data_IF_570280162840
#
_entry.id   IF_570280162840
#
_cell.length_a   1.000
_cell.length_b   1.000
_cell.length_c   1.000
_cell.angle_alpha   90.00
_cell.angle_beta   90.00
_cell.angle_gamma   90.00
#
_symmetry.space_group_name_H-M   'P 1'
#
loop_
_entity.id
_entity.type
_entity.pdbx_description
1 polymer ?
#
# COMPACT_ATOMS: atom_id res chain seq x y z
N UNK A 1 -9.91 -9.69 -8.36
CA UNK A 1 -9.65 -9.55 -10.36
C UNK A 1 -10.40 -8.34 -10.67
N UNK A 2 -9.61 -7.52 -11.37
CA UNK A 2 -10.51 -6.69 -12.11
C UNK A 2 -10.45 -7.15 -13.46
N UNK A 3 -9.69 -7.56 -13.72
CA UNK A 3 -10.06 -8.07 -15.50
C UNK A 3 -10.13 -9.65 -15.57
N UNK A 4 -11.41 -9.06 -16.68
CA UNK A 4 -12.41 -10.33 -17.33
C UNK A 4 -11.43 -11.20 -17.85
N UNK A 5 -11.22 -13.11 -18.02
CA UNK A 5 -10.42 -13.81 -17.88
C UNK A 5 -8.96 -14.16 -16.95
N UNK A 6 -8.72 -13.20 -16.46
CA UNK A 6 -7.32 -13.93 -15.82
C UNK A 6 -8.26 -14.30 -14.05
N UNK A 7 -7.79 -15.27 -14.29
CA UNK A 7 -7.75 -16.73 -13.44
C UNK A 7 -6.29 -16.62 -11.99
N UNK A 8 -5.65 -16.49 -12.37
CA UNK A 8 -4.50 -16.55 -11.10
C UNK A 8 -3.68 -15.80 -11.33
N UNK A 9 -2.87 -14.92 -10.41
CA UNK A 9 -1.58 -14.26 -10.48
C UNK A 9 -0.69 -14.59 -11.32
N UNK A 10 -0.46 -15.84 -12.09
CA UNK A 10 0.05 -16.26 -13.17
C UNK A 10 -0.22 -15.49 -14.59
N UNK A 11 -1.50 -15.84 -14.73
CA UNK A 11 -1.88 -15.30 -15.62
C UNK A 11 -1.95 -13.58 -15.80
N UNK A 12 -2.09 -12.71 -14.97
CA UNK A 12 -1.44 -11.31 -14.59
C UNK A 12 0.02 -11.51 -14.82
N UNK A 13 1.05 -12.08 -14.12
CA UNK A 13 2.56 -11.99 -14.73
C UNK A 13 2.49 -12.12 -16.13
N UNK A 14 1.87 -12.86 -16.56
CA UNK A 14 2.00 -13.92 -18.10
C UNK A 14 2.09 -12.44 -19.08
N UNK A 15 0.02 -11.97 -18.66
CA UNK A 15 -0.16 -10.94 -19.72
C UNK A 15 0.25 -9.66 -19.67
N UNK A 16 1.11 -9.30 -18.29
CA UNK A 16 1.88 -8.27 -18.07
C UNK A 16 3.24 -8.12 -18.92
N UNK A 17 3.64 -9.45 -19.12
CA UNK A 17 5.04 -9.89 -19.90
C UNK A 17 4.85 -9.76 -21.38
N UNK A 18 3.70 -9.98 -21.82
CA UNK A 18 3.60 -10.26 -23.23
C UNK A 18 3.43 -8.82 -23.81
N UNK A 19 3.23 -8.06 -22.24
CA UNK A 19 2.91 -5.90 -23.00
C UNK A 19 3.90 -5.81 -22.77
N UNK A 20 5.31 -6.21 -22.21
CA UNK A 20 6.41 -5.73 -22.56
C UNK A 20 7.42 -5.43 -21.03
N UNK A 21 6.91 -6.30 -20.34
CA UNK A 21 7.20 -5.83 -18.80
C UNK A 21 8.06 -6.94 -18.63
N UNK A 22 9.50 -6.68 -17.94
CA UNK A 22 10.49 -8.04 -18.05
C UNK A 22 10.55 -8.41 -17.05
N UNK A 23 9.23 -7.89 -15.35
CA UNK A 23 9.36 -8.57 -14.28
C UNK A 23 7.82 -7.93 -13.64
N UNK A 24 7.21 -8.74 -12.70
CA UNK A 24 6.24 -8.48 -12.20
C UNK A 24 6.25 -8.79 -10.34
N UNK A 25 5.98 -7.33 -9.76
CA UNK A 25 6.28 -7.44 -8.00
C UNK A 25 5.08 -7.13 -7.38
N UNK A 26 4.43 -8.00 -6.56
CA UNK A 26 3.59 -7.79 -5.45
C UNK A 26 3.92 -6.56 -5.19
N UNK A 27 2.83 -5.69 -5.09
CA UNK A 27 3.64 -4.38 -3.97
C UNK A 27 2.92 -4.42 -2.68
N UNK A 28 2.26 -5.28 -2.72
CA UNK A 28 1.83 -5.68 -0.87
C UNK A 28 3.29 -6.30 -0.08
N UNK A 29 4.55 -6.46 -1.14
CA UNK A 29 6.02 -6.78 -0.46
C UNK A 29 5.93 -4.88 0.40
N UNK A 30 6.15 -4.21 -0.19
CA UNK A 30 6.26 -2.72 0.46
C UNK A 30 5.26 -2.48 1.53
N UNK A 31 3.93 -3.08 1.69
CA UNK A 31 3.48 -2.91 2.87
C UNK A 31 3.59 -3.47 3.62
N UNK A 32 3.87 -4.66 3.61
CA UNK A 32 4.92 -5.50 5.25
C UNK A 32 5.91 -4.87 5.62
N UNK A 33 7.03 -4.02 4.79
CA UNK A 33 7.61 -3.33 5.02
C UNK A 33 7.17 -1.61 5.59
N UNK A 34 5.73 -1.15 5.05
CA UNK A 34 5.40 -0.29 5.36
C UNK A 34 4.10 -0.39 6.92
N UNK A 35 4.07 -2.00 7.21
CA UNK A 35 3.93 -2.39 8.91
C UNK A 35 4.58 -1.69 9.59
N UNK A 36 5.58 -2.41 9.50
CA UNK A 36 6.86 -2.69 10.37
C UNK A 36 7.63 -1.35 10.88
N UNK A 37 7.64 -0.35 9.87
CA UNK A 37 8.35 0.99 9.72
C UNK A 37 7.22 2.04 10.39
N UNK A 38 6.30 1.57 10.32
CA UNK A 38 4.80 2.66 10.86
C UNK A 38 4.74 2.02 12.54
N UNK A 39 4.56 1.20 12.61
CA UNK A 39 4.87 0.26 14.25
C UNK A 39 5.97 0.85 14.92
N UNK A 40 7.30 1.15 14.15
CA UNK A 40 8.07 1.29 15.10
C UNK A 40 7.91 2.89 15.24
N UNK A 41 7.68 3.87 14.61
CA UNK A 41 7.42 5.19 14.06
C UNK A 41 6.35 5.75 15.33
N UNK A 42 5.40 4.70 15.35
CA UNK A 42 4.07 4.54 16.10
C UNK A 42 4.54 4.75 17.97
N UNK A 43 5.57 3.88 17.95
CA UNK A 43 6.05 3.32 19.21
C UNK A 43 7.22 4.53 19.95
N UNK A 44 7.68 5.16 18.69
CA UNK A 44 8.58 5.96 19.25
C UNK A 44 8.02 7.60 19.32
N UNK A 45 7.08 7.86 19.04
CA UNK A 45 6.18 8.78 18.43
C UNK A 45 5.15 9.00 19.64
N UNK A 46 4.70 8.22 19.50
CA UNK A 46 2.99 8.23 20.28
C UNK A 46 2.94 7.67 22.32
N UNK A 47 2.62 8.37 23.17
CA UNK A 47 2.05 9.52 23.10
C UNK A 47 3.50 10.84 23.46
N UNK A 48 4.29 10.80 23.59
CA UNK A 48 5.56 11.48 24.25
C UNK A 48 5.96 12.36 22.90
N UNK A 49 5.79 12.57 21.85
CA UNK A 49 6.13 13.40 20.75
C UNK A 49 4.71 14.04 20.42
N UNK A 50 3.91 13.14 19.76
CA UNK A 50 2.73 13.21 19.35
C UNK A 50 1.38 12.71 20.13
N UNK A 51 0.61 13.37 20.21
CA UNK A 51 -0.95 13.46 20.86
C UNK A 51 -1.32 11.87 19.80
N UNK A 52 -1.27 12.01 18.79
CA UNK A 52 -1.53 10.89 18.08
C UNK A 52 -1.03 10.82 17.02
N UNK A 53 -0.76 9.73 15.90
CA UNK A 53 -0.04 9.26 14.85
C UNK A 53 -1.37 8.58 13.23
N UNK A 54 -1.23 9.66 12.21
CA UNK A 54 -1.86 9.21 11.30
C UNK A 54 -1.11 8.53 9.99
N UNK A 55 -1.59 7.41 9.39
CA UNK A 55 -1.16 6.37 8.49
C UNK A 55 -0.91 7.66 6.89
N UNK A 56 0.21 7.65 6.19
CA UNK A 56 0.50 8.38 5.13
C UNK A 56 0.34 7.79 3.51
N UNK A 57 -0.28 6.08 3.82
CA UNK A 57 -0.29 5.48 2.40
C UNK A 57 -0.92 6.01 1.62
N UNK A 58 -1.96 6.32 2.22
CA UNK A 58 -2.82 6.68 1.23
C UNK A 58 -2.45 8.61 0.48
N UNK A 59 -2.49 9.03 -0.83
CA UNK A 59 -1.70 10.29 -0.79
C UNK A 59 -2.77 11.02 -1.07
N UNK A 60 -4.11 10.75 -1.70
CA UNK A 60 -5.00 11.59 -1.36
C UNK A 60 -5.58 11.91 0.04
N UNK A 61 -5.34 11.16 1.26
CA UNK A 61 -5.33 11.68 2.56
C UNK A 61 -4.57 12.40 2.80
N UNK A 62 -3.29 11.89 3.12
CA UNK A 62 -2.12 12.58 3.32
C UNK A 62 -2.02 13.77 2.89
N UNK A 63 -2.46 14.14 1.46
CA UNK A 63 -2.01 15.77 0.93
C UNK A 63 -3.30 16.29 1.08
N UNK A 64 -4.60 15.56 1.48
CA UNK A 64 -5.96 16.46 2.48
C UNK A 64 -5.74 17.05 3.74
N UNK A 65 -4.82 16.25 4.40
CA UNK A 65 -4.80 16.36 6.13
C UNK A 65 -3.95 17.43 5.78
N UNK A 66 -2.29 17.27 4.86
CA UNK A 66 -1.05 18.36 5.02
C UNK A 66 -1.88 19.99 4.72
N UNK A 67 -3.00 19.79 3.66
CA UNK A 67 -3.11 21.39 3.16
C UNK A 67 -4.37 21.63 4.19
N UNK A 68 -5.48 20.63 4.31
CA UNK A 68 -6.27 21.41 5.15
C UNK A 68 -6.57 21.66 6.68
N UNK A 69 -5.04 20.71 7.27
CA UNK A 69 -4.82 20.89 8.68
C UNK A 69 -3.39 21.07 8.84
N UNK A 70 -2.92 22.03 8.51
CA UNK A 70 -1.64 22.30 8.98
C UNK A 70 -1.25 22.10 9.91
N UNK A 71 -1.44 22.14 10.94
CA UNK A 71 -0.94 22.00 12.40
C UNK A 71 -0.98 20.96 12.78
N UNK A 72 -1.75 20.03 12.14
CA UNK A 72 -1.60 18.22 12.32
C UNK A 72 -0.96 17.43 11.04
N UNK A 73 -0.11 18.68 10.25
CA UNK A 73 0.85 17.87 9.39
C UNK A 73 1.91 16.87 9.90
N UNK A 74 2.51 17.25 11.11
CA UNK A 74 3.29 16.66 11.86
C UNK A 74 3.25 15.31 12.74
N UNK A 75 1.71 15.22 12.74
CA UNK A 75 0.81 13.47 13.03
C UNK A 75 0.69 13.12 11.95
N UNK A 76 1.08 13.16 10.63
CA UNK A 76 1.08 12.47 9.68
C UNK A 76 2.20 11.67 9.71
N UNK A 77 2.11 10.51 9.69
CA UNK A 77 3.78 9.85 9.37
C UNK A 77 4.42 9.86 8.01
N UNK A 78 5.90 9.99 8.31
CA UNK A 78 6.86 9.77 7.19
C UNK A 78 6.83 8.84 6.73
N UNK A 79 6.79 7.10 6.98
CA UNK A 79 6.79 5.97 6.18
C UNK A 79 6.33 6.28 4.86
N UNK A 80 7.59 5.40 3.98
CA UNK A 80 7.09 5.29 2.65
C UNK A 80 5.82 4.40 2.50
N UNK A 81 5.24 5.58 1.85
CA UNK A 81 4.24 4.46 0.86
C UNK A 81 4.52 3.12 0.14
N UNK A 82 3.61 2.01 0.23
CA UNK A 82 3.91 0.05 -0.21
C UNK A 82 4.73 0.55 -1.68
N UNK A 83 4.10 1.80 -2.49
CA UNK A 83 4.85 1.74 -4.29
C UNK A 83 5.90 2.64 -4.05
N UNK A 84 6.18 3.33 -2.91
CA UNK A 84 7.78 3.79 -2.98
C UNK A 84 8.64 3.03 -3.05
N UNK A 85 8.37 2.28 -1.54
CA UNK A 85 9.18 1.30 -1.20
C UNK A 85 9.43 -0.20 -1.78
N UNK A 86 8.53 -0.65 -2.54
CA UNK A 86 8.55 -1.65 -3.62
C UNK A 86 9.32 -0.97 -4.82
N UNK A 87 9.24 0.69 -4.91
CA UNK A 87 9.96 0.50 -6.22
C UNK A 87 11.53 1.21 -5.91
N UNK A 88 11.36 1.98 -4.64
CA UNK A 88 13.04 1.68 -4.31
C UNK A 88 13.92 0.76 -3.90
N UNK A 89 13.15 -0.53 -3.53
CA UNK A 89 13.73 -1.42 -3.30
C UNK A 89 14.60 -2.19 -4.94
N UNK A 90 13.10 -2.42 -5.56
CA UNK A 90 13.53 -2.98 -7.16
C UNK A 90 15.03 -2.38 -7.89
N UNK A 91 14.68 -0.54 -7.44
CA UNK A 91 15.99 0.18 -8.27
C UNK A 91 17.16 -0.32 -7.15
N UNK A 92 17.20 -0.83 -6.26
CA UNK A 92 18.53 -1.13 -5.10
C UNK A 92 19.06 -2.30 -6.11
N UNK A 93 18.31 -3.22 -6.18
CA UNK A 93 19.01 -4.10 -7.06
C UNK A 93 19.16 -3.92 -8.06
N UNK A 94 17.89 -3.07 -9.04
CA UNK A 94 19.15 -3.02 -10.88
C UNK A 94 18.29 -1.50 -11.15
N UNK A 95 19.26 -0.52 -10.96
CA UNK A 95 19.23 0.97 -10.58
C UNK A 95 18.82 1.52 -12.19
N UNK A 96 19.09 0.73 -13.02
CA UNK A 96 18.68 1.20 -14.65
C UNK A 96 17.65 0.80 -14.73
N UNK A 97 16.47 -0.09 -13.88
CA UNK A 97 15.16 -0.53 -13.78
C UNK A 97 14.47 0.16 -14.07
N UNK A 98 13.30 0.56 -14.84
CA UNK A 98 12.20 1.34 -15.14
C UNK A 98 10.91 0.98 -14.53
N UNK A 99 10.37 1.82 -13.28
CA UNK A 99 9.62 0.78 -12.38
C UNK A 99 7.93 1.51 -12.74
N UNK A 100 6.72 0.59 -13.32
CA UNK A 100 5.86 1.07 -13.82
C UNK A 100 5.27 0.50 -12.55
N UNK A 101 4.12 1.44 -11.73
CA UNK A 101 3.24 1.19 -10.51
C UNK A 101 1.71 0.81 -11.17
N UNK A 102 1.10 -0.33 -11.24
CA UNK A 102 -0.10 -0.57 -11.85
C UNK A 102 -1.04 -0.75 -10.87
N UNK A 103 -2.37 0.47 -10.01
CA UNK A 103 -3.41 0.12 -9.57
C UNK A 103 -4.25 0.82 -9.91
N UNK A 104 -5.27 0.68 -8.82
CA UNK A 104 -6.71 1.41 -8.50
C UNK A 104 -6.38 3.01 -8.46
N UNK A 105 -5.56 3.62 -8.19
CA UNK A 105 -5.23 5.07 -7.46
C UNK A 105 -4.49 6.20 -8.99
N UNK A 106 -5.45 6.93 -9.25
CA UNK A 106 -4.92 8.37 -10.09
C UNK A 106 -4.02 8.94 -8.97
N UNK A 107 -4.66 9.30 -7.47
CA UNK A 107 -3.56 10.36 -6.60
C UNK A 107 -2.31 9.61 -6.99
N UNK A 108 -2.20 8.62 -7.00
CA UNK A 108 -0.18 7.76 -7.07
C UNK A 108 -0.02 8.61 -8.25
N UNK A 109 -0.18 8.88 -9.63
CA UNK A 109 -0.09 9.34 -10.52
C UNK A 109 1.01 11.40 -9.62
N UNK A 110 0.19 11.68 -8.87
CA UNK A 110 0.86 12.66 -8.21
C UNK A 110 1.64 12.64 -7.57
N UNK A 111 1.84 11.33 -6.37
CA UNK A 111 2.50 11.30 -5.32
C UNK A 111 3.95 10.56 -6.29
N UNK A 112 3.97 10.36 -7.44
CA UNK A 112 5.09 9.81 -8.13
C UNK A 112 5.73 11.28 -8.92
N UNK A 113 5.04 12.11 -9.35
CA UNK A 113 5.58 13.51 -9.28
C UNK A 113 6.22 13.68 -8.49
N UNK A 114 6.14 13.63 -7.41
CA UNK A 114 6.87 14.93 -5.99
C UNK A 114 8.49 14.60 -6.74
N UNK A 115 8.76 15.60 -6.13
CA UNK A 115 10.25 15.92 -6.48
C UNK A 115 11.80 14.20 -5.51
N UNK A 116 10.79 13.88 -4.06
CA UNK A 116 11.21 12.96 -3.51
C UNK A 116 11.09 11.72 -3.80
N UNK A 117 10.20 11.52 -4.70
CA UNK A 117 9.56 9.99 -5.05
C UNK A 117 10.07 9.88 -7.08
N UNK A 118 10.49 10.54 -7.94
CA UNK A 118 10.05 10.71 -9.00
C UNK A 118 11.17 10.07 -9.42
N UNK A 119 12.28 9.61 -8.90
CA UNK A 119 13.19 8.60 -9.32
C UNK A 119 13.30 7.36 -8.93
N UNK A 120 12.29 6.97 -7.98
CA UNK A 120 11.65 5.79 -7.63
C UNK A 120 10.99 4.58 -8.32
N UNK A 121 9.70 6.11 -8.97
CA UNK A 121 8.70 5.34 -9.48
C UNK A 121 8.57 6.17 -10.92
N UNK A 122 8.79 5.11 -12.18
CA UNK A 122 9.10 6.21 -13.71
C UNK A 122 7.53 6.39 -13.68
N UNK A 123 6.52 5.35 -14.11
CA UNK A 123 5.09 5.33 -14.93
C UNK A 123 4.53 4.76 -13.59
N UNK A 124 2.37 4.91 -13.77
CA UNK A 124 1.71 5.16 -13.38
C UNK A 124 0.41 4.56 -14.51
N UNK A 125 -0.10 3.18 -13.96
CA UNK A 125 -0.78 2.94 -14.78
C UNK A 125 -2.26 2.58 -13.41
N UNK A 126 -3.43 3.23 -14.27
CA UNK A 126 -4.87 2.76 -13.49
C UNK A 126 -5.11 1.46 -14.37
N UNK A 127 -6.19 0.81 -13.29
CA UNK A 127 -6.67 -0.60 -14.14
C UNK A 127 -7.06 -0.22 -15.39
N UNK A 128 -7.78 1.08 -15.43
CA UNK A 128 -8.38 1.11 -16.88
C UNK A 128 -7.46 1.56 -17.85
N UNK A 129 -6.85 2.55 -17.68
CA UNK A 129 -5.46 2.71 -18.43
C UNK A 129 -4.86 1.52 -19.24
N UNK A 130 -4.36 0.24 -18.01
CA UNK A 130 -3.53 -1.15 -18.34
C UNK A 130 -5.18 -2.27 -19.09
N UNK A 131 -6.12 -1.74 -19.01
CA UNK A 131 -6.99 -2.62 -19.97
C UNK A 131 -7.24 -2.00 -21.29
N UNK A 132 -6.97 -0.51 -21.45
CA UNK A 132 -6.67 -0.08 -22.82
C UNK A 132 -5.67 -0.77 -23.45
N UNK A 133 -4.78 -0.99 -22.87
CA UNK A 133 -3.31 -1.18 -23.42
C UNK A 133 -3.48 -2.82 -24.09
N UNK A 134 -4.12 -3.92 -22.78
CA UNK A 134 -4.32 -5.18 -23.21
C UNK A 134 -5.19 -5.00 -24.47
N UNK A 135 -6.29 -4.34 -24.88
CA UNK A 135 -7.44 -4.28 -25.97
C UNK A 135 -6.67 -3.98 -26.93
N UNK A 136 -5.66 -2.76 -27.07
CA UNK A 136 -4.54 -2.25 -28.05
C UNK A 136 -3.73 -3.38 -28.60
N UNK A 137 -3.57 -4.49 -27.58
CA UNK A 137 -2.49 -5.12 -27.95
C UNK A 137 -3.25 -6.47 -28.64
N UNK A 138 -4.50 -6.25 -28.43
CA UNK A 138 -5.31 -7.47 -29.15
C UNK A 138 -4.73 -9.03 -28.00
N UNK A 139 -4.71 -8.68 -26.98
CA UNK A 139 -4.31 -10.04 -26.17
C UNK A 139 -5.30 -10.98 -25.60
N UNK A 140 -6.24 -12.03 -25.96
CA UNK A 140 -6.74 -12.54 -24.92
C UNK A 140 -6.42 -13.22 -23.46
N UNK A 141 -6.75 -12.88 -22.74
CA UNK A 141 -6.70 -13.01 -21.41
C UNK A 141 -6.51 -14.55 -21.08
N UNK A 142 -7.67 -15.01 -21.55
CA UNK A 142 -7.90 -15.96 -21.32
C UNK A 142 -7.55 -17.62 -21.71
N UNK A 143 -6.60 -17.20 -22.86
CA UNK A 143 -5.36 -17.74 -23.37
C UNK A 143 -3.82 -18.10 -23.34
N UNK A 144 -4.07 -16.95 -22.58
CA UNK A 144 -2.39 -16.92 -22.31
C UNK A 144 -2.01 -18.18 -21.02
N UNK A 145 -0.93 -18.69 -21.81
CA UNK A 145 -0.75 -19.95 -20.59
C UNK A 145 0.83 -18.96 -20.10
N UNK A 146 0.71 -19.79 -18.43
CA UNK A 146 1.48 -19.53 -17.26
C UNK A 146 2.59 -20.60 -17.85
N UNK A 147 3.92 -19.86 -17.54
CA UNK A 147 5.04 -20.10 -17.46
C UNK A 147 5.19 -20.97 -16.47
N UNK A 148 4.97 -22.45 -16.29
CA UNK A 148 5.71 -23.31 -14.76
C UNK A 148 6.91 -23.01 -14.06
N UNK A 149 7.75 -22.68 -14.73
CA UNK A 149 8.99 -21.93 -13.89
C UNK A 149 8.94 -20.89 -13.34
N UNK A 150 7.71 -19.83 -13.85
CA UNK A 150 7.95 -18.43 -13.32
C UNK A 150 6.99 -18.67 -11.56
N UNK A 151 6.99 -17.98 -10.40
CA UNK A 151 6.55 -18.38 -9.33
C UNK A 151 5.22 -17.80 -9.54
N UNK A 152 4.62 -17.72 -8.90
CA UNK A 152 3.34 -17.03 -8.61
C UNK A 152 3.57 -15.95 -7.45
N UNK A 153 2.85 -14.62 -7.48
CA UNK A 153 2.78 -13.24 -6.82
C UNK A 153 2.34 -13.84 -5.24
N UNK A 154 3.53 -14.19 -4.72
CA UNK A 154 3.36 -15.33 -3.01
C UNK A 154 4.17 -14.48 -1.88
N UNK A 155 4.81 -13.51 -2.34
CA UNK A 155 5.70 -12.77 -1.86
C UNK A 155 5.60 -11.93 -0.40
N UNK A 156 3.76 -11.65 -0.34
CA UNK A 156 3.31 -10.40 0.50
C UNK A 156 2.76 -11.40 1.69
N UNK A 157 2.61 -10.57 2.77
CA UNK A 157 1.96 -11.48 4.13
C UNK A 157 0.22 -11.10 3.80
N UNK A 158 -0.77 -11.82 4.85
CA UNK A 158 -1.93 -11.10 4.56
C UNK A 158 -1.80 -10.09 5.03
N UNK A 159 -1.06 -9.70 5.96
CA UNK A 159 -1.10 -8.23 6.48
C UNK A 159 -1.24 -7.06 5.43
N UNK A 160 0.03 -7.21 4.53
CA UNK A 160 0.08 -6.39 3.36
C UNK A 160 -0.59 -6.53 2.75
N UNK A 161 -1.31 -7.64 2.38
CA UNK A 161 -2.69 -7.65 0.97
C UNK A 161 -3.51 -7.42 1.91
N UNK A 162 -4.31 -6.98 3.44
CA UNK A 162 -5.08 -6.01 3.42
C UNK A 162 -5.04 -4.84 3.17
N UNK A 163 -3.82 -4.41 2.79
CA UNK A 163 -3.60 -2.81 2.65
C UNK A 163 -4.78 -2.09 2.00
N UNK A 164 -5.43 -2.78 0.76
CA UNK A 164 -5.97 -2.81 -0.13
C UNK A 164 -7.38 -2.22 0.37
N UNK A 165 -7.96 -2.74 1.55
CA UNK A 165 -9.20 -2.28 2.15
C UNK A 165 -9.09 -0.96 3.69
N UNK A 166 -10.00 -0.44 3.30
CA UNK A 166 -10.12 0.75 4.89
C UNK A 166 -10.16 -0.06 5.60
N UNK A 167 -9.54 0.32 6.94
CA UNK A 167 -8.88 -0.67 8.26
C UNK A 167 -8.24 -1.16 8.43
N UNK A 168 -7.53 -1.74 6.91
CA UNK A 168 -6.55 -2.75 6.87
C UNK A 168 -4.99 -2.08 7.12
N UNK A 169 -4.89 -0.75 7.16
CA UNK A 169 -3.38 -0.51 7.37
C UNK A 169 -3.08 -0.15 9.46
N UNK A 170 -4.18 0.67 9.43
CA UNK A 170 -4.15 0.58 11.19
C UNK A 170 -3.84 -0.96 11.64
N UNK A 171 -4.77 -1.52 11.32
CA UNK A 171 -4.84 -3.21 11.71
C UNK A 171 -3.77 -3.82 11.64
N UNK A 172 -3.20 -3.66 10.88
CA UNK A 172 -1.76 -4.20 10.21
C UNK A 172 -1.04 -3.64 11.22
N UNK A 173 -0.92 -1.97 11.54
CA UNK A 173 0.51 -1.96 12.23
C UNK A 173 -0.21 -2.23 13.88
N UNK A 174 -1.26 -2.46 14.57
CA UNK A 174 -1.99 -2.27 15.54
C UNK A 174 -1.43 -3.62 15.94
N UNK A 175 -1.76 -4.63 15.03
CA UNK A 175 -1.37 -6.13 15.03
C UNK A 175 0.03 -6.03 15.44
N UNK A 176 0.67 -5.66 14.73
CA UNK A 176 2.35 -6.09 14.66
C UNK A 176 2.78 -5.19 16.10
N UNK A 177 2.60 -3.88 16.61
CA UNK A 177 2.98 -3.54 17.88
C UNK A 177 1.99 -4.90 19.30
N UNK A 178 1.35 -5.02 19.03
CA UNK A 178 0.65 -6.08 20.02
C UNK A 178 1.37 -7.39 20.01
N UNK A 179 1.94 -8.10 18.84
CA UNK A 179 2.93 -9.10 18.77
C UNK A 179 4.43 -8.53 19.42
N UNK A 180 4.92 -7.60 19.38
CA UNK A 180 6.11 -6.91 19.92
C UNK A 180 5.52 -6.74 21.62
N UNK A 181 4.75 -5.81 21.99
CA UNK A 181 4.04 -5.67 23.08
C UNK A 181 2.78 -6.11 23.71
N UNK A 182 2.67 -7.66 24.01
CA UNK A 182 1.23 -8.06 24.27
C UNK A 182 0.63 -7.09 25.51
N UNK A 183 1.49 -6.45 25.89
CA UNK A 183 0.43 -5.85 26.84
C UNK A 183 -0.05 -4.30 26.69
N UNK A 184 0.36 -4.07 25.22
CA UNK A 184 0.42 -3.02 24.62
C UNK A 184 -1.16 -3.10 23.87
N UNK A 185 -2.44 -2.33 23.99
CA UNK A 185 -3.27 -2.13 23.52
C UNK A 185 -3.36 -1.16 22.41
N UNK A 186 -3.17 -0.99 21.28
CA UNK A 186 -3.44 0.05 20.31
C UNK A 186 -5.03 0.67 19.64
N UNK A 187 -5.08 2.00 20.37
CA UNK A 187 -6.72 1.99 19.72
C UNK A 187 -6.64 2.88 18.32
N UNK A 188 -7.19 2.29 17.21
CA UNK A 188 -7.08 2.14 15.85
C UNK A 188 -8.82 3.77 15.77
N UNK A 189 -8.57 4.07 14.71
CA UNK A 189 -9.77 4.88 14.45
C UNK A 189 -9.29 4.93 12.57
N UNK A 190 -10.48 4.93 11.56
CA UNK A 190 -10.51 4.68 10.37
C UNK A 190 -11.35 5.27 10.11
N UNK A 191 -10.91 6.25 8.62
CA UNK A 191 -12.12 6.81 7.74
C UNK A 191 -11.72 6.52 6.26
N UNK A 192 -13.01 6.73 5.24
CA UNK A 192 -13.52 6.59 4.38
C UNK A 192 -13.47 7.20 3.49
N UNK A 193 -13.14 7.62 2.41
CA UNK A 193 -14.03 9.09 1.30
C UNK A 193 -13.26 10.44 2.06
N UNK A 194 -12.94 11.35 1.79
CA UNK A 194 -12.37 12.29 1.92
C UNK A 194 -13.31 13.29 2.96
N UNK A 195 -14.57 13.26 2.91
CA UNK A 195 -15.42 14.59 3.78
C UNK A 195 -15.14 13.37 5.07
N UNK A 196 -15.98 12.17 5.46
CA UNK A 196 -15.17 11.49 6.73
C UNK A 196 -13.72 11.05 7.16
N UNK A 197 -12.84 11.37 6.26
CA UNK A 197 -11.73 11.85 6.84
C UNK A 197 -11.27 13.19 7.40
N UNK A 198 -12.34 13.95 6.68
CA UNK A 198 -12.26 15.42 7.48
C UNK A 198 -12.79 15.52 8.84
N UNK A 199 -13.81 14.69 8.81
CA UNK A 199 -14.61 14.78 10.30
C UNK A 199 -13.14 13.77 11.17
N UNK A 200 -12.71 12.69 10.62
CA UNK A 200 -11.69 12.35 11.74
C UNK A 200 -10.67 13.47 12.41
N UNK A 201 -10.02 14.21 11.23
CA UNK A 201 -9.16 15.12 11.24
C UNK A 201 -9.95 16.18 12.54
N UNK A 202 -10.90 16.74 12.18
CA UNK A 202 -11.89 17.65 13.29
C UNK A 202 -11.13 17.30 14.60
N UNK A 203 -12.14 15.96 14.79
CA UNK A 203 -12.03 15.52 16.28
C UNK A 203 -10.72 15.24 16.64
N UNK A 204 -9.55 14.82 16.07
CA UNK A 204 -8.22 14.72 16.27
C UNK A 204 -7.59 16.19 16.57
N UNK A 205 -7.91 16.68 15.90
CA UNK A 205 -7.66 18.30 16.45
C UNK A 205 -8.47 18.58 17.71
N UNK A 206 -9.85 18.29 18.05
CA UNK A 206 -10.31 18.39 19.33
C UNK A 206 -9.87 17.73 20.75
N UNK A 207 -8.76 16.60 20.14
CA UNK A 207 -8.52 15.80 21.29
C UNK A 207 -9.02 14.44 21.43
N UNK A 208 -9.90 14.03 20.92
CA UNK A 208 -10.84 13.07 21.12
C UNK A 208 -9.89 11.58 20.52
N UNK A 209 -9.05 11.38 20.08
CA UNK A 209 -8.15 10.56 19.88
C UNK A 209 -6.58 10.62 20.29
N UNK A 210 -6.54 10.97 21.31
CA UNK A 210 -5.28 11.38 22.50
C UNK A 210 -4.70 9.55 22.00
N UNK A 211 -3.61 8.97 21.61
CA UNK A 211 -2.77 8.01 21.72
C UNK A 211 -3.40 7.13 20.73
N UNK A 212 -4.24 7.22 19.68
CA UNK A 212 -4.72 6.53 18.45
C UNK A 212 -3.49 7.08 17.02
N UNK A 213 -4.01 5.70 16.63
CA UNK A 213 -3.55 5.37 15.20
C UNK A 213 -4.55 5.41 14.54
N UNK A 214 -4.81 6.69 13.73
CA UNK A 214 -5.51 6.99 12.28
C UNK A 214 -5.21 6.54 11.08
N UNK A 215 -6.20 6.05 10.87
CA UNK A 215 -6.13 5.49 9.30
C UNK A 215 -7.24 6.52 8.31
N UNK A 216 -6.45 7.10 7.11
CA UNK A 216 -7.67 8.13 6.42
C UNK A 216 -7.34 6.89 5.07
N UNK A 217 -8.65 6.81 4.25
CA UNK A 217 -8.65 6.22 3.02
C UNK A 217 -9.47 6.98 1.93
N UNK A 218 -8.83 8.01 1.18
CA UNK A 218 -9.19 8.74 0.17
C UNK A 218 -11.17 8.26 -0.62
N UNK A 219 -11.11 6.69 -0.81
CA UNK A 219 -11.54 6.40 -1.54
C UNK A 219 -12.77 5.29 -0.82
N UNK A 220 -14.08 5.35 -0.96
CA UNK A 220 -15.30 4.58 -0.26
C UNK A 220 -14.16 2.87 -0.35
N UNK A 221 -14.78 2.37 0.62
CA UNK A 221 -14.10 0.78 0.57
C UNK A 221 -12.23 0.70 0.79
N UNK A 222 -11.85 1.91 0.65
CA UNK A 222 -10.22 1.88 0.34
C UNK A 222 -9.69 1.59 -1.08
N UNK A 223 -8.89 1.61 -1.28
CA UNK A 223 -8.23 1.12 -2.76
C UNK A 223 -9.16 0.59 -3.45
N UNK A 224 -9.69 -0.70 -3.26
CA UNK A 224 -10.64 -1.41 -4.16
C UNK A 224 -11.65 -0.41 -4.38
N UNK A 225 -12.32 0.57 -4.11
CA UNK A 225 -13.10 1.45 -4.50
C UNK A 225 -12.45 2.72 -5.58
N UNK A 226 -10.97 2.39 -5.70
CA UNK A 226 -10.25 3.74 -5.92
C UNK A 226 -10.62 4.49 -8.06
N UNK A 227 -10.64 4.90 -8.19
CA UNK A 227 -10.80 6.09 -9.22
C UNK A 227 -10.46 5.35 -10.89
N UNK A 228 -9.27 4.53 -10.77
CA UNK A 228 -9.04 3.45 -11.60
C UNK A 228 -9.39 2.36 -11.71
N UNK A 229 -10.24 1.73 -11.00
CA UNK A 229 -10.99 0.43 -10.85
C UNK A 229 -12.11 0.10 -12.17
N UNK A 230 -11.67 -0.78 -12.63
CA UNK A 230 -12.90 -1.85 -13.06
C UNK A 230 -14.30 -2.40 -12.95
N UNK A 231 -14.07 -3.56 -11.59
CA UNK A 231 -14.48 -4.21 -11.41
C UNK A 231 -15.66 -3.57 -10.13
N UNK A 232 -16.38 -3.89 -9.55
CA UNK A 232 -17.15 -3.73 -8.62
C UNK A 232 -16.26 -3.83 -7.47
N UNK A 233 -16.77 -2.96 -6.22
CA UNK A 233 -15.55 -2.37 -5.16
C UNK A 233 -16.50 -4.04 -4.04
N UNK A 234 -17.57 -4.26 -4.26
CA UNK A 234 -17.86 -5.26 -3.55
C UNK A 234 -17.79 -6.41 -3.64
N UNK A 235 -17.81 -6.96 -5.00
CA UNK A 235 -16.94 -8.39 -5.55
C UNK A 235 -15.45 -8.09 -5.44
N UNK A 236 -14.82 -6.77 -5.42
CA UNK A 236 -13.74 -7.07 -5.39
C UNK A 236 -13.34 -7.20 -3.98
N UNK A 237 -14.22 -6.55 -3.09
CA UNK A 237 -13.75 -7.36 -1.59
C UNK A 237 -13.76 -9.00 -0.92
N UNK A 238 -14.95 -9.01 -1.93
CA UNK A 238 -14.69 -11.13 -1.50
C UNK A 238 -13.62 -11.50 -1.78
N UNK A 239 -13.06 -11.14 -3.35
CA UNK A 239 -11.92 -11.82 -3.76
C UNK A 239 -10.85 -11.71 -3.08
N UNK A 240 -10.72 -10.08 -2.81
CA UNK A 240 -9.12 -9.65 -1.86
C UNK A 240 -9.22 -10.54 -0.95
N UNK A 241 -10.18 -10.84 0.19
CA UNK A 241 -10.44 -11.49 1.42
C UNK A 241 -9.83 -12.76 1.38
N UNK A 242 -10.78 -13.48 -0.19
CA UNK A 242 -9.95 -14.86 -0.60
C UNK A 242 -8.29 -14.42 -0.42
N UNK A 243 -7.53 -13.63 -1.42
CA UNK A 243 -6.34 -13.60 -1.87
C UNK A 243 -5.47 -13.23 -0.64
N UNK A 244 -6.48 -12.61 0.63
CA UNK A 244 -5.70 -12.45 1.85
C UNK A 244 -5.58 -13.51 2.29
N UNK A 245 -6.40 -14.44 2.95
CA UNK A 245 -6.41 -16.01 3.31
C UNK A 245 -5.45 -16.70 2.42
N UNK A 246 -5.18 -16.57 0.83
CA UNK A 246 -4.51 -17.33 0.49
C UNK A 246 -2.92 -16.67 0.79
N UNK A 247 -2.32 -15.93 1.16
CA UNK A 247 -1.17 -15.55 1.79
C UNK A 247 -0.42 -16.56 2.24
N UNK A 248 1.20 -16.49 2.01
CA UNK A 248 1.61 -17.65 2.76
C UNK A 248 1.96 -17.80 3.56
N UNK A 249 1.94 -16.36 4.46
CA UNK A 249 2.36 -16.50 5.66
C UNK A 249 1.25 -15.05 6.25
N UNK A 250 0.86 -14.82 7.80
CA UNK A 250 0.46 -13.74 8.15
C UNK A 250 1.33 -12.24 8.84
N UNK A 251 2.70 -12.67 9.02
CA UNK A 251 2.85 -11.22 9.93
C UNK A 251 4.01 -10.99 8.54
N UNK A 252 4.02 -9.71 8.89
CA UNK A 252 5.07 -9.06 7.58
C UNK A 252 6.47 -9.46 7.97
N UNK A 253 7.12 -9.29 8.95
CA UNK A 253 8.24 -9.96 9.32
C UNK A 253 8.92 -11.35 8.71
N UNK A 254 7.42 -12.21 7.98
CA UNK A 254 8.48 -13.00 7.56
C UNK A 254 8.68 -13.10 6.03
N UNK A 255 8.31 -11.45 5.45
CA UNK A 255 8.63 -11.55 4.04
C UNK A 255 10.24 -11.24 4.27
N UNK A 256 10.56 -12.31 2.69
CA UNK A 256 11.80 -12.28 1.99
C UNK A 256 12.44 -11.10 2.17
N UNK A 257 12.08 -9.74 2.05
CA UNK A 257 12.24 -8.43 1.40
C UNK A 257 12.45 -7.60 2.74
N UNK A 258 12.01 -8.50 4.09
CA UNK A 258 12.32 -7.48 5.32
C UNK A 258 13.81 -6.66 5.49
N UNK A 259 14.67 -7.57 5.43
CA UNK A 259 15.84 -6.82 5.36
C UNK A 259 16.15 -5.88 4.79
N UNK A 260 15.97 -5.34 3.57
CA UNK A 260 15.74 -4.44 2.89
C UNK A 260 15.28 -2.98 3.66
N UNK A 261 14.44 -2.96 4.96
CA UNK A 261 13.57 -2.17 5.34
C UNK A 261 15.06 -0.85 6.04
N UNK A 262 16.05 -1.49 6.72
CA UNK A 262 16.93 -0.20 6.93
C UNK A 262 17.51 0.02 5.59
N UNK A 263 18.04 -0.43 5.00
CA UNK A 263 18.29 0.21 3.18
C UNK A 263 17.17 1.27 2.87
N UNK A 264 15.95 1.46 3.15
CA UNK A 264 15.23 2.39 2.51
C UNK A 264 14.95 3.32 3.01
N UNK A 265 15.73 3.64 4.41
CA UNK A 265 15.61 4.59 5.35
C UNK A 265 17.15 5.41 5.08
N UNK A 266 17.37 6.45 5.17
CA UNK A 266 18.95 6.84 5.12
C UNK A 266 18.90 7.52 6.71
N UNK A 267 18.43 6.67 7.71
CA UNK A 267 18.68 6.69 8.97
C UNK A 267 19.55 5.52 9.29
N UNK A 268 20.86 5.93 9.16
CA UNK A 268 21.88 5.04 9.85
C UNK A 268 21.52 4.07 11.27
N UNK A 269 20.84 5.36 12.20
CA UNK A 269 20.54 4.72 13.38
C UNK A 269 19.50 3.91 13.64
N UNK A 270 18.84 3.33 12.57
CA UNK A 270 17.17 2.59 12.21
C UNK A 270 18.16 0.86 12.79
N UNK A 271 17.70 1.03 13.81
CA UNK A 271 17.54 -0.50 14.70
C UNK A 271 16.54 -1.38 14.45
N UNK A 272 15.91 -2.26 14.22
CA UNK A 272 14.88 -2.96 13.75
C UNK A 272 14.87 -4.12 15.41
#
# INVERSE_FOLDING_TARGET
NQFPGLASTGKLKAALKAIGFCDVVEVAIGADLCTVDEAHDFLKEVPEKLNFMATSCCPAWSMMAKTAFPDLAKNISMTMTPMVFTARMMKQADPEARMCFIGPCAAKKLEASRRTVRSDVDFVLTFEELAGIIEAKDLDLASLEVDPTEQDLIHASAAGRGFAQSGGVAKAVADKIKEWHPDMDVKIASAQGLAECKKLLMLAKAGKYNGYLLEGMGCPGGCIGGAGTIADPARTAVQLNKYIKEAPFTDPEQSAFMSNIHVLKDDPDFEL
#
